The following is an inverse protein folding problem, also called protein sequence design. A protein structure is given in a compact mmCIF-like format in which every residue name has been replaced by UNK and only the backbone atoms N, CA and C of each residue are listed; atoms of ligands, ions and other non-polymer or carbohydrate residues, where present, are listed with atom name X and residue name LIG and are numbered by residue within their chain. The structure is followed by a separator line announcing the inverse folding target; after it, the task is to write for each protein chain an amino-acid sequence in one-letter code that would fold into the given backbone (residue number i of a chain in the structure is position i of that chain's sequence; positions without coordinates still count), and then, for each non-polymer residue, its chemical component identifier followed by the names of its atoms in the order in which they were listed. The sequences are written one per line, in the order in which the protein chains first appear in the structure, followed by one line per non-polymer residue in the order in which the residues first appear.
data_IF_794659109465
#
_entry.id   IF_794659109465
#
_cell.length_a   1.000
_cell.length_b   1.000
_cell.length_c   1.000
_cell.angle_alpha   90.00
_cell.angle_beta   90.00
_cell.angle_gamma   90.00
#
_symmetry.space_group_name_H-M   'P 1'
#
loop_
_entity.id
_entity.type
_entity.pdbx_description
1 polymer ?
#
# COMPACT_ATOMS: atom_id res chain seq x y z
N UNK A 1 -24.72 0.73 -25.01
CA UNK A 1 -24.68 0.12 -24.06
C UNK A 1 -22.87 -0.66 -24.01
N UNK A 2 -22.68 -0.43 -22.85
CA UNK A 2 -21.64 -1.01 -23.00
C UNK A 2 -21.23 -2.24 -22.36
N UNK A 3 -20.59 -3.11 -23.25
CA UNK A 3 -20.37 -4.41 -23.52
C UNK A 3 -19.56 -4.69 -22.25
N UNK A 4 -19.56 -4.74 -21.28
CA UNK A 4 -19.25 -5.01 -19.72
C UNK A 4 -18.88 -6.58 -19.98
N UNK A 5 -17.53 -7.20 -20.24
CA UNK A 5 -16.79 -8.09 -20.13
C UNK A 5 -16.93 -8.62 -18.49
N UNK A 6 -18.12 -9.93 -18.39
CA UNK A 6 -18.47 -9.90 -16.89
C UNK A 6 -17.03 -10.58 -16.22
N UNK A 7 -15.99 -11.48 -17.21
CA UNK A 7 -14.96 -11.66 -16.84
C UNK A 7 -13.69 -10.79 -16.58
N UNK A 8 -14.05 -10.09 -17.39
CA UNK A 8 -13.11 -8.52 -16.75
C UNK A 8 -13.35 -8.15 -15.24
N UNK A 9 -14.88 -7.95 -14.94
CA UNK A 9 -15.54 -7.15 -14.05
C UNK A 9 -15.15 -8.39 -12.43
N UNK A 10 -15.31 -9.42 -12.98
CA UNK A 10 -15.14 -11.29 -11.95
C UNK A 10 -13.30 -10.60 -11.65
N UNK A 11 -12.70 -10.14 -12.61
CA UNK A 11 -11.15 -10.19 -12.23
C UNK A 11 -10.64 -9.46 -11.74
N UNK A 12 -11.13 -8.05 -12.51
CA UNK A 12 -11.10 -6.95 -10.95
C UNK A 12 -11.55 -7.08 -9.27
N UNK A 13 -12.37 -7.59 -9.31
CA UNK A 13 -13.13 -7.49 -7.61
C UNK A 13 -11.86 -9.20 -6.82
N UNK A 14 -11.31 -10.03 -7.89
CA UNK A 14 -10.29 -11.08 -7.22
C UNK A 14 -9.32 -9.90 -7.24
N UNK A 15 -8.58 -9.16 -7.80
CA UNK A 15 -7.24 -8.85 -7.48
C UNK A 15 -7.72 -7.73 -6.32
N UNK A 16 -8.82 -7.08 -6.63
CA UNK A 16 -8.91 -5.99 -5.26
C UNK A 16 -8.78 -6.97 -3.54
N UNK A 17 -9.91 -7.94 -4.12
CA UNK A 17 -9.74 -9.13 -2.72
C UNK A 17 -8.54 -9.55 -2.42
N UNK A 18 -7.32 -9.88 -3.18
CA UNK A 18 -6.01 -9.89 -3.19
C UNK A 18 -5.29 -8.57 -2.44
N UNK A 19 -5.46 -7.44 -3.04
CA UNK A 19 -4.68 -6.63 -2.74
C UNK A 19 -5.83 -6.41 -1.25
N UNK A 20 -6.96 -6.65 -0.67
CA UNK A 20 -7.21 -5.74 0.42
C UNK A 20 -6.28 -6.73 2.05
N UNK A 21 -6.30 -8.12 1.25
CA UNK A 21 -5.89 -9.09 2.16
C UNK A 21 -4.28 -9.19 2.19
N UNK A 22 -3.91 -8.74 1.10
CA UNK A 22 -2.22 -9.08 1.17
C UNK A 22 -1.41 -7.76 0.61
N UNK A 23 -0.55 -6.79 1.51
CA UNK A 23 -0.04 -6.01 1.34
C UNK A 23 0.56 -5.92 -0.06
N UNK A 24 1.69 -6.87 -0.04
CA UNK A 24 2.36 -7.07 -0.83
C UNK A 24 1.69 -7.59 -2.53
N UNK A 25 0.32 -7.97 -2.57
CA UNK A 25 -0.53 -7.82 -3.39
C UNK A 25 -1.36 -6.34 -3.60
N UNK A 26 -1.60 -5.71 -2.80
CA UNK A 26 -1.64 -4.59 -3.15
C UNK A 26 -0.43 -3.27 -3.41
N UNK A 27 0.58 -3.43 -3.36
CA UNK A 27 1.54 -2.83 -3.70
C UNK A 27 2.02 -3.27 -5.59
N UNK A 28 2.24 -4.43 -5.74
CA UNK A 28 1.81 -5.02 -7.41
C UNK A 28 1.24 -4.14 -8.07
N UNK A 29 -0.53 -4.47 -7.69
CA UNK A 29 -1.33 -3.66 -7.94
C UNK A 29 -1.44 -2.23 -7.85
N UNK A 30 -1.39 -1.48 -7.61
CA UNK A 30 -1.05 0.37 -6.87
C UNK A 30 0.35 1.06 -7.16
N UNK A 31 1.25 0.25 -6.95
CA UNK A 31 2.72 0.51 -6.67
C UNK A 31 3.35 -0.24 -8.07
N UNK A 32 3.52 -0.54 -8.71
CA UNK A 32 3.98 -0.99 -9.67
C UNK A 32 5.67 -0.97 -10.20
N UNK A 33 5.87 0.83 -9.90
CA UNK A 33 7.07 1.07 -9.84
C UNK A 33 7.66 0.83 -9.18
N UNK A 34 7.27 0.57 -7.69
CA UNK A 34 8.25 0.02 -6.31
C UNK A 34 8.21 -1.18 -6.29
N UNK A 35 6.87 -2.16 -6.87
CA UNK A 35 7.29 -3.80 -6.20
C UNK A 35 7.68 -4.64 -7.79
N UNK A 36 7.49 -4.00 -8.70
CA UNK A 36 7.81 -5.05 -9.83
C UNK A 36 8.83 -5.04 -10.55
N UNK A 37 9.82 -3.78 -9.81
CA UNK A 37 11.23 -4.06 -10.34
C UNK A 37 12.29 -5.08 -10.55
N UNK A 38 11.55 -5.49 -9.30
CA UNK A 38 12.53 -7.01 -8.63
C UNK A 38 11.89 -8.31 -7.76
N UNK A 39 11.86 -9.11 -7.97
CA UNK A 39 11.22 -10.53 -7.20
C UNK A 39 11.08 -9.90 -5.66
N UNK A 40 9.87 -9.73 -5.36
CA UNK A 40 9.83 -9.80 -3.63
C UNK A 40 10.35 -10.68 -2.87
N UNK A 41 11.31 -10.22 -2.10
CA UNK A 41 12.05 -11.06 -0.96
C UNK A 41 11.21 -11.46 -0.22
N UNK A 42 11.21 -12.57 0.51
CA UNK A 42 11.02 -13.37 1.56
C UNK A 42 10.29 -12.42 2.78
N UNK A 43 11.57 -11.66 3.29
CA UNK A 43 11.07 -11.09 4.68
C UNK A 43 10.09 -9.64 4.10
N UNK A 44 10.15 -9.39 3.45
CA UNK A 44 8.85 -8.60 2.93
C UNK A 44 7.31 -8.74 3.27
N UNK A 45 7.09 -10.86 2.91
CA UNK A 45 5.53 -10.77 3.70
C UNK A 45 5.52 -11.15 4.70
N UNK A 46 6.75 -11.54 5.63
CA UNK A 46 6.83 -11.17 6.88
C UNK A 46 6.41 -10.19 7.38
N UNK A 47 7.03 -9.09 6.85
CA UNK A 47 6.86 -7.50 7.13
C UNK A 47 5.27 -7.35 7.23
N UNK A 48 4.63 -7.33 6.15
CA UNK A 48 3.41 -7.62 5.57
C UNK A 48 2.26 -7.86 6.39
N UNK A 49 2.96 -9.35 6.98
CA UNK A 49 1.62 -10.21 7.87
C UNK A 49 1.50 -9.33 9.04
N UNK A 50 2.83 -9.26 9.51
CA UNK A 50 3.10 -8.03 11.00
C UNK A 50 2.13 -7.26 10.70
N UNK A 51 2.08 -6.16 9.80
CA UNK A 51 1.83 -5.02 9.91
C UNK A 51 0.14 -5.19 9.39
N UNK A 52 -0.53 -6.34 9.44
CA UNK A 52 -1.81 -6.79 8.85
C UNK A 52 -2.38 -7.70 10.34
N UNK A 53 -1.34 -7.51 11.33
CA UNK A 53 -1.78 -8.23 12.23
C UNK A 53 -2.33 -7.38 13.53
N UNK A 54 -3.38 -7.58 13.89
CA UNK A 54 -4.73 -6.70 15.03
C UNK A 54 -3.90 -6.63 16.39
N UNK A 55 -3.10 -8.05 16.60
CA UNK A 55 -3.24 -7.98 17.99
C UNK A 55 -2.17 -7.32 18.25
N UNK A 56 -1.25 -6.89 17.37
CA UNK A 56 0.10 -5.80 17.65
C UNK A 56 -0.60 -4.39 17.96
N UNK A 57 -0.18 -3.77 19.15
CA UNK A 57 -0.44 -2.65 19.10
C UNK A 57 0.73 -2.13 18.81
N UNK A 58 2.33 -2.22 18.98
CA UNK A 58 3.58 -1.78 18.46
C UNK A 58 4.04 -2.72 17.74
N UNK A 59 4.79 -2.42 16.89
CA UNK A 59 5.35 -2.96 15.64
C UNK A 59 6.66 -2.56 15.55
N UNK A 60 7.83 -3.24 15.88
CA UNK A 60 9.27 -2.63 15.46
C UNK A 60 10.05 -3.47 14.42
N UNK A 61 10.12 -2.43 13.44
CA UNK A 61 10.56 -3.45 11.93
C UNK A 61 12.24 -2.64 11.99
N UNK A 62 12.73 -3.94 12.23
CA UNK A 62 14.15 -4.05 11.97
C UNK A 62 15.27 -4.59 11.04
N UNK A 63 15.24 -3.87 9.87
CA UNK A 63 16.07 -4.44 9.00
C UNK A 63 17.38 -3.24 7.67
N UNK A 64 18.15 -3.99 7.76
CA UNK A 64 19.02 -3.43 7.04
C UNK A 64 18.98 -2.03 6.19
N UNK A 65 19.72 -1.34 5.81
CA UNK A 65 19.39 0.01 5.21
C UNK A 65 19.16 -0.61 3.46
N UNK A 66 17.73 -0.23 3.01
CA UNK A 66 17.80 -0.66 1.20
C UNK A 66 17.24 -1.91 1.17
N UNK A 67 16.99 -2.11 2.35
CA UNK A 67 15.67 -3.11 2.48
C UNK A 67 14.61 -3.28 2.12
N UNK A 68 13.98 -1.81 1.64
CA UNK A 68 12.44 -1.50 1.34
C UNK A 68 11.66 -0.96 2.39
N UNK A 69 12.14 -0.79 3.60
CA UNK A 69 11.41 -0.51 5.24
C UNK A 69 10.45 0.93 4.63
N UNK A 70 10.82 1.87 4.04
CA UNK A 70 10.24 2.79 3.60
C UNK A 70 8.88 3.09 2.42
N UNK A 71 9.47 2.16 1.76
CA UNK A 71 8.00 1.39 0.61
C UNK A 71 7.19 0.61 1.22
N UNK A 72 7.37 -0.14 2.43
CA UNK A 72 6.66 -0.90 2.72
C UNK A 72 5.83 -0.09 3.55
N UNK A 73 6.29 0.74 4.66
CA UNK A 73 5.75 1.82 5.36
C UNK A 73 5.01 2.20 4.89
N UNK A 74 4.88 3.33 3.40
CA UNK A 74 4.35 4.25 2.70
C UNK A 74 2.68 3.01 2.18
N UNK A 75 3.23 1.66 1.68
CA UNK A 75 2.70 1.46 1.28
C UNK A 75 1.07 0.84 2.11
N UNK A 76 1.97 0.08 3.44
CA UNK A 76 0.76 0.14 4.53
C UNK A 76 -0.15 1.52 4.94
N UNK A 77 0.33 2.49 4.70
CA UNK A 77 -0.62 3.79 4.78
C UNK A 77 -1.68 4.04 3.70
N UNK A 78 -0.87 3.58 2.37
CA UNK A 78 -1.81 3.67 1.48
C UNK A 78 -3.04 2.61 1.41
N UNK A 79 -2.66 1.09 1.87
CA UNK A 79 -3.41 0.24 1.28
C UNK A 79 -4.51 0.70 2.82
N UNK A 80 -4.12 1.14 4.09
CA UNK A 80 -5.35 1.72 4.70
C UNK A 80 -6.19 2.84 4.12
N UNK A 81 -5.41 4.05 3.45
CA UNK A 81 -6.04 4.76 2.88
C UNK A 81 -7.20 4.80 2.33
N UNK A 82 -7.01 3.55 1.23
CA UNK A 82 -8.02 2.84 0.30
C UNK A 82 -9.16 2.02 0.62
N UNK A 83 -8.77 1.16 1.62
CA UNK A 83 -9.75 0.11 2.11
C UNK A 83 -10.88 0.38 3.43
N UNK A 84 -9.81 1.84 4.27
CA UNK A 84 -10.82 2.37 5.70
C UNK A 84 -11.13 3.52 4.99
N UNK A 85 -11.52 4.03 3.93
CA UNK A 85 -12.21 5.32 3.97
C UNK A 85 -13.40 6.16 4.35
N UNK A 86 -14.16 5.15 4.93
CA UNK A 86 -15.26 5.40 5.75
C UNK A 86 -14.86 5.61 7.21
N UNK A 87 -13.67 5.21 7.39
CA UNK A 87 -13.22 4.98 9.25
C UNK A 87 -12.16 6.11 9.05
N UNK A 88 -11.96 7.46 9.05
CA UNK A 88 -10.75 8.44 9.14
C UNK A 88 -9.79 7.93 10.37
N UNK A 89 -8.27 7.28 9.88
CA UNK A 89 -7.36 7.42 10.35
C UNK A 89 -5.93 8.53 10.45
N UNK A 90 -5.41 8.53 11.37
CA UNK A 90 -4.75 9.81 11.87
C UNK A 90 -3.25 9.55 11.26
N UNK A 91 -2.81 9.26 10.71
CA UNK A 91 -0.60 9.06 10.55
C UNK A 91 0.09 10.17 11.29
N UNK A 92 1.15 9.99 12.07
CA UNK A 92 1.93 10.60 12.11
C UNK A 92 3.25 9.96 11.24
N UNK A 93 4.19 10.77 10.66
CA UNK A 93 5.40 10.62 10.44
C UNK A 93 6.39 10.78 11.07
N UNK A 94 7.46 10.27 11.73
CA UNK A 94 8.10 10.97 12.31
C UNK A 94 9.63 10.41 11.90
N UNK A 95 10.01 11.11 12.19
CA UNK A 95 11.60 10.84 11.36
C UNK A 95 12.74 12.20 12.00
N UNK A 96 14.30 11.51 11.70
CA UNK A 96 15.07 12.28 12.39
C UNK A 96 15.33 13.98 12.00
N UNK A 97 14.79 14.30 10.82
CA UNK A 97 14.68 15.65 10.24
C UNK A 97 13.41 15.78 9.51
N UNK A 98 12.90 16.96 9.07
CA UNK A 98 12.24 17.57 8.11
C UNK A 98 12.18 17.03 6.59
N UNK A 99 13.85 16.79 6.13
CA UNK A 99 14.79 16.56 4.95
C UNK A 99 14.19 15.07 4.41
N UNK A 100 13.57 14.32 5.84
CA UNK A 100 13.80 12.41 5.87
C UNK A 100 11.95 13.11 5.23
N UNK A 101 11.65 13.41 6.82
CA UNK A 101 9.81 12.94 6.59
C UNK A 101 9.37 13.57 5.25
N UNK A 102 9.18 15.06 5.04
CA UNK A 102 9.14 15.93 4.17
C UNK A 102 8.98 14.82 2.88
N UNK A 103 10.36 14.50 2.35
CA UNK A 103 9.82 13.42 0.80
C UNK A 103 8.88 12.32 1.39
N UNK A 104 8.83 11.52 2.17
CA UNK A 104 8.12 10.41 2.65
C UNK A 104 6.51 10.79 2.31
N UNK A 105 5.87 11.82 3.02
CA UNK A 105 4.63 12.37 3.12
C UNK A 105 4.21 12.92 1.19
N UNK A 106 5.44 13.57 0.96
CA UNK A 106 5.18 13.87 -0.33
C UNK A 106 5.17 13.00 -1.63
N UNK A 107 5.30 11.75 -1.48
CA UNK A 107 5.00 10.45 -1.83
C UNK A 107 3.47 9.97 -2.34
N UNK A 108 3.21 9.96 -0.71
CA UNK A 108 1.91 9.54 -0.29
C UNK A 108 0.93 10.18 -0.82
N UNK A 109 0.98 11.77 -0.65
CA UNK A 109 -0.11 13.09 -0.91
C UNK A 109 0.26 12.61 -2.78
N UNK A 110 1.39 12.41 -3.88
CA UNK A 110 1.11 12.32 -4.91
C UNK A 110 0.62 10.93 -5.58
N UNK A 111 0.49 10.01 -4.87
CA UNK A 111 -0.09 8.27 -5.32
C UNK A 111 -1.51 8.75 -4.22
N UNK A 112 -1.66 10.00 -3.46
CA UNK A 112 -3.31 10.20 -3.57
C UNK A 112 -3.78 11.15 -4.24
N UNK A 113 -2.86 11.75 -5.08
CA UNK A 113 -3.48 13.05 -5.83
C UNK A 113 -3.74 12.38 -7.40
N UNK A 114 -2.31 11.60 -7.95
CA UNK A 114 -2.38 11.35 -9.38
C UNK A 114 -2.21 9.66 -9.66
N UNK A 115 -2.42 9.07 -8.52
CA UNK A 115 -2.26 7.40 -9.12
C UNK A 115 -4.14 6.93 -9.14
N UNK A 116 -3.83 6.89 -10.55
CA UNK A 116 -5.18 6.90 -11.25
C UNK A 116 -6.23 5.28 -10.31
N UNK A 117 -5.16 4.21 -10.61
CA UNK A 117 -5.70 2.92 -10.18
C UNK A 117 -6.45 3.57 -8.23
N UNK A 118 -5.39 4.16 -7.67
CA UNK A 118 -6.18 4.33 -6.46
C UNK A 118 -7.40 5.21 -6.38
N UNK A 119 -7.68 6.35 -7.34
CA UNK A 119 -8.65 7.03 -7.35
C UNK A 119 -9.80 6.24 -8.25
N UNK A 120 -9.52 5.49 -9.11
CA UNK A 120 -10.39 4.93 -9.55
C UNK A 120 -11.56 3.81 -8.32
N UNK A 121 -10.46 3.05 -7.35
CA UNK A 121 -10.94 2.41 -6.55
C UNK A 121 -11.74 3.37 -5.36
N UNK A 122 -11.42 4.23 -5.41
CA UNK A 122 -11.89 5.41 -3.85
C UNK A 122 -13.14 5.32 -5.07
N UNK A 123 -13.65 5.60 -5.50
CA UNK A 123 -15.13 5.81 -6.48
C UNK A 123 -16.02 5.15 -6.39
N UNK A 124 -15.84 3.59 -6.00
CA UNK A 124 -16.17 2.40 -5.69
C UNK A 124 -16.93 2.09 -4.67
#
# INVERSE_FOLDING_TARGET
MSNINLNNVSKAEEELNLAYNDLIAFGKLFLPDDFMRSETPFFHYEVADACANMDFRQLAVILPRGHGKTVLTKCNILHDFVFTKDDPLFYGWVAASSKISVPNLDYIKYHIEFNEKINITLEI
#
